data_IF_973797799148
#
_entry.id   IF_973797799148
#
_cell.length_a   1.000
_cell.length_b   1.000
_cell.length_c   1.000
_cell.angle_alpha   90.00
_cell.angle_beta   90.00
_cell.angle_gamma   90.00
#
_symmetry.space_group_name_H-M   'P 1'
#
loop_
_entity.id
_entity.type
_entity.pdbx_description
1 polymer ?
#
# COMPACT_ATOMS: atom_id res chain seq x y z
N UNK A 1 -6.08 51.13 -7.80
CA UNK A 1 -7.29 50.14 -8.55
C UNK A 1 -6.63 48.63 -8.23
N UNK A 2 -6.92 48.08 -6.85
CA UNK A 2 -6.70 46.24 -6.70
C UNK A 2 -7.15 45.65 -7.68
N UNK A 3 -6.23 44.94 -8.28
CA UNK A 3 -7.26 43.83 -8.51
C UNK A 3 -7.37 42.45 -7.96
N UNK A 4 -8.11 42.49 -7.20
CA UNK A 4 -8.61 41.36 -6.16
C UNK A 4 -9.26 40.98 -7.01
N UNK A 5 -8.01 39.82 -7.91
CA UNK A 5 -8.63 38.12 -8.48
C UNK A 5 -9.54 37.58 -7.94
N UNK A 6 -10.76 37.64 -8.10
CA UNK A 6 -12.10 36.85 -7.93
C UNK A 6 -11.45 35.46 -6.95
N UNK A 7 -11.19 35.96 -5.51
CA UNK A 7 -11.55 34.63 -4.51
C UNK A 7 -12.81 33.64 -4.68
N UNK A 8 -12.69 32.79 -5.43
CA UNK A 8 -13.70 31.39 -5.54
C UNK A 8 -14.09 31.28 -4.35
N UNK A 9 -15.07 31.61 -3.69
CA UNK A 9 -15.88 31.09 -2.53
C UNK A 9 -16.47 29.81 -2.18
N UNK A 10 -16.32 29.21 -3.24
CA UNK A 10 -16.71 27.74 -3.37
C UNK A 10 -16.57 27.12 -4.59
N UNK A 11 -15.92 25.72 -4.63
CA UNK A 11 -15.75 24.66 -6.25
C UNK A 11 -16.52 23.51 -5.54
N UNK A 12 -17.00 22.75 -7.10
CA UNK A 12 -17.62 21.64 -7.18
C UNK A 12 -16.58 20.61 -6.53
N UNK A 13 -15.19 20.85 -7.10
CA UNK A 13 -14.32 20.09 -6.96
C UNK A 13 -13.59 19.66 -5.65
N UNK A 14 -13.91 21.13 -4.83
CA UNK A 14 -13.86 20.91 -3.05
C UNK A 14 -14.47 20.11 -2.65
N UNK A 15 -16.00 19.49 -3.50
CA UNK A 15 -17.02 18.74 -2.36
C UNK A 15 -17.33 17.52 -3.84
N UNK A 16 -16.51 16.88 -3.43
CA UNK A 16 -16.89 15.54 -4.88
C UNK A 16 -17.78 14.89 -4.12
N UNK A 17 -18.70 14.15 -5.23
CA UNK A 17 -19.58 12.86 -4.97
C UNK A 17 -18.79 11.72 -4.89
N UNK A 18 -18.84 10.65 -5.84
CA UNK A 18 -18.49 9.32 -5.82
C UNK A 18 -17.80 9.59 -7.15
N UNK A 19 -17.51 10.48 -8.56
CA UNK A 19 -16.63 10.67 -9.47
C UNK A 19 -15.59 11.65 -9.28
N UNK A 20 -14.58 11.07 -9.80
CA UNK A 20 -13.65 11.65 -10.15
C UNK A 20 -12.58 12.03 -11.91
N UNK A 21 -12.79 13.55 -11.94
CA UNK A 21 -12.49 13.94 -13.45
C UNK A 21 -11.68 14.57 -13.77
N UNK A 22 -10.90 14.52 -14.61
CA UNK A 22 -9.95 15.16 -15.30
C UNK A 22 -9.39 16.99 -14.54
N UNK A 23 -8.44 17.31 -13.71
CA UNK A 23 -8.18 18.26 -13.46
C UNK A 23 -8.13 18.29 -11.90
N UNK A 24 -9.56 17.64 -11.53
CA UNK A 24 -9.55 17.49 -10.18
C UNK A 24 -8.84 16.84 -9.17
N UNK A 25 -8.64 17.70 -7.85
CA UNK A 25 -7.50 17.30 -6.96
C UNK A 25 -7.78 16.77 -5.57
N UNK A 26 -7.55 15.35 -5.76
CA UNK A 26 -8.25 14.81 -4.09
C UNK A 26 -6.97 14.89 -3.48
N UNK A 27 -6.82 15.51 -2.10
CA UNK A 27 -5.96 16.45 -1.61
C UNK A 27 -6.42 15.94 0.45
N UNK A 28 -5.08 15.98 0.85
CA UNK A 28 -5.50 16.36 2.65
C UNK A 28 -4.57 17.11 2.57
N UNK A 29 -5.38 18.07 3.49
CA UNK A 29 -4.78 19.51 4.10
C UNK A 29 -3.89 19.25 5.78
N UNK A 30 -3.46 18.53 6.27
CA UNK A 30 -3.13 18.05 7.60
C UNK A 30 -3.31 19.20 8.83
N UNK A 31 -2.33 20.53 8.21
CA UNK A 31 -2.92 21.94 8.86
C UNK A 31 -3.95 22.09 8.98
N UNK A 32 -5.05 22.24 8.21
CA UNK A 32 -6.42 23.03 8.13
C UNK A 32 -7.84 21.98 8.61
N UNK A 33 -6.86 20.31 8.87
CA UNK A 33 -7.84 19.44 9.08
C UNK A 33 -8.72 18.84 8.00
N UNK A 34 -8.77 19.60 6.44
CA UNK A 34 -9.52 19.41 5.09
C UNK A 34 -9.13 18.49 4.94
N UNK A 35 -10.36 17.37 3.91
CA UNK A 35 -9.87 16.59 2.97
C UNK A 35 -10.64 16.59 1.68
N UNK A 36 -10.25 16.84 0.57
CA UNK A 36 -11.31 16.35 -0.73
C UNK A 36 -11.11 14.86 -0.46
N UNK A 37 -12.21 14.25 -0.55
CA UNK A 37 -12.10 12.58 -0.81
C UNK A 37 -13.61 12.59 -1.34
N UNK A 38 -13.50 11.26 -2.58
CA UNK A 38 -14.84 10.60 -3.15
C UNK A 38 -15.69 9.89 -2.22
N UNK A 39 -17.16 10.14 -2.39
CA UNK A 39 -17.67 9.30 -1.11
C UNK A 39 -18.75 8.50 -2.73
N UNK A 40 -18.42 7.20 -2.06
CA UNK A 40 -19.15 6.29 -2.67
C UNK A 40 -20.88 6.47 -2.89
N UNK A 41 -21.74 6.41 -3.55
CA UNK A 41 -23.23 6.44 -3.48
C UNK A 41 -23.59 5.22 -2.81
N UNK A 42 -24.38 4.91 -1.81
CA UNK A 42 -25.23 4.03 -1.23
C UNK A 42 -25.61 2.93 -2.14
N UNK A 43 -26.37 3.08 -3.03
CA UNK A 43 -26.31 2.30 -4.41
C UNK A 43 -26.70 3.07 -5.71
N UNK A 44 -27.05 2.21 -7.08
CA UNK A 44 -26.69 2.55 -8.50
C UNK A 44 -28.15 3.98 -8.25
N UNK A 45 -29.35 3.38 -7.34
CA UNK A 45 -30.65 4.16 -7.40
C UNK A 45 -30.57 5.62 -6.40
N UNK A 46 -29.57 5.47 -5.22
CA UNK A 46 -29.59 5.91 -4.02
C UNK A 46 -28.12 7.15 -4.15
N UNK A 47 -28.11 7.56 -4.48
CA UNK A 47 -26.98 9.02 -4.81
C UNK A 47 -26.57 9.12 -3.30
N UNK A 48 -27.07 9.11 -2.87
CA UNK A 48 -26.34 9.83 -1.06
C UNK A 48 -25.63 9.19 -0.46
N UNK A 49 -24.75 9.83 0.43
CA UNK A 49 -23.53 9.06 0.77
C UNK A 49 -23.03 7.83 1.03
N UNK A 50 -22.49 6.91 0.73
CA UNK A 50 -22.24 5.44 1.10
C UNK A 50 -21.76 4.80 1.83
N UNK A 51 -20.70 3.71 2.07
CA UNK A 51 -20.15 3.33 3.17
C UNK A 51 -18.72 3.84 2.83
N UNK A 52 -17.93 4.07 1.82
CA UNK A 52 -17.07 4.10 0.91
C UNK A 52 -16.60 5.38 0.65
N UNK A 53 -15.05 5.69 1.38
CA UNK A 53 -14.47 6.98 1.00
C UNK A 53 -13.22 6.35 0.17
N UNK A 54 -12.95 7.15 -1.37
CA UNK A 54 -11.53 7.37 -1.90
C UNK A 54 -10.86 8.48 -1.63
N UNK A 55 -10.12 9.08 -0.38
CA UNK A 55 -8.88 9.99 -0.31
C UNK A 55 -7.72 9.20 -0.57
N UNK A 56 -6.52 10.60 -0.39
CA UNK A 56 -5.05 10.55 -0.35
C UNK A 56 -4.92 11.03 1.00
N UNK A 57 -3.61 9.48 1.49
CA UNK A 57 -3.59 9.94 3.04
C UNK A 57 -1.91 10.08 2.56
N UNK A 58 -1.77 11.37 3.37
CA UNK A 58 -0.53 11.61 3.73
C UNK A 58 -0.01 11.11 5.15
N UNK A 59 0.78 9.61 4.95
CA UNK A 59 1.82 8.88 5.18
C UNK A 59 2.56 9.55 5.44
N UNK A 60 3.78 8.88 6.21
CA UNK A 60 5.09 9.37 5.87
C UNK A 60 5.55 9.29 4.53
N UNK A 61 4.67 8.52 3.37
CA UNK A 61 4.92 8.35 2.06
C UNK A 61 3.62 7.94 1.30
N UNK A 62 3.00 9.37 0.65
CA UNK A 62 1.54 9.23 0.42
C UNK A 62 1.09 8.03 -0.76
N UNK A 63 -0.32 7.95 0.10
CA UNK A 63 -0.63 6.56 -1.00
C UNK A 63 -2.16 6.96 -0.91
N UNK A 64 -2.95 6.43 -1.89
CA UNK A 64 -4.28 6.50 -2.38
C UNK A 64 -4.84 5.33 -0.98
N UNK A 65 -6.10 5.57 -0.97
CA UNK A 65 -6.77 5.13 0.28
C UNK A 65 -8.20 5.15 0.10
N UNK A 66 -8.57 3.77 0.18
CA UNK A 66 -10.59 3.48 0.27
C UNK A 66 -10.74 3.23 1.53
N UNK A 67 -11.28 3.73 1.96
CA UNK A 67 -12.61 3.51 3.64
C UNK A 67 -13.65 2.93 3.34
N UNK A 68 -13.84 2.21 4.49
CA UNK A 68 -15.17 1.66 4.49
C UNK A 68 -15.49 2.38 6.51
N UNK A 69 -16.40 2.75 6.01
CA UNK A 69 -16.83 3.16 7.29
C UNK A 69 -15.42 3.83 8.51
N UNK A 70 -14.79 4.45 8.02
CA UNK A 70 -13.73 4.99 8.23
C UNK A 70 -12.50 3.92 8.49
N UNK A 71 -12.69 2.44 8.45
CA UNK A 71 -11.36 1.18 8.77
C UNK A 71 -11.38 1.72 7.19
N UNK A 72 -9.78 1.02 7.06
CA UNK A 72 -8.86 1.26 5.95
C UNK A 72 -9.30 -0.06 5.32
N UNK A 73 -9.57 -0.44 3.92
CA UNK A 73 -9.94 -1.18 2.96
C UNK A 73 -9.29 -1.88 1.59
N UNK A 74 -8.74 -0.50 1.42
CA UNK A 74 -7.69 -1.16 0.13
C UNK A 74 -6.74 0.26 0.18
N UNK A 75 -5.62 -0.32 -0.22
CA UNK A 75 -4.42 0.39 -0.53
C UNK A 75 -3.54 0.54 -1.99
N UNK A 76 -2.73 1.96 -2.64
CA UNK A 76 -2.68 1.42 -3.67
C UNK A 76 -1.37 1.37 -3.25
N UNK A 77 -0.57 1.60 -2.33
CA UNK A 77 0.97 1.42 -1.67
C UNK A 77 1.27 2.46 -2.09
N UNK A 78 2.99 3.06 -1.77
CA UNK A 78 3.43 4.23 -2.12
C UNK A 78 3.75 4.70 -2.87
N UNK A 79 3.35 5.89 -3.75
CA UNK A 79 3.57 6.75 -4.75
C UNK A 79 5.51 7.00 -4.53
N UNK A 80 6.16 6.37 -6.40
CA UNK A 80 7.34 6.73 -6.17
C UNK A 80 7.67 7.34 -7.01
N UNK A 81 7.22 8.43 -7.00
CA UNK A 81 6.87 9.06 -8.20
C UNK A 81 7.02 9.10 -9.86
N UNK A 82 6.43 7.61 -10.11
CA UNK A 82 6.43 7.35 -11.18
C UNK A 82 4.95 6.81 -11.42
N UNK A 83 4.54 6.03 -10.46
CA UNK A 83 3.35 4.54 -9.98
C UNK A 83 3.44 4.30 -8.18
N UNK A 84 1.90 4.36 -8.05
CA UNK A 84 1.89 3.33 -6.74
C UNK A 84 2.20 1.63 -6.96
N UNK A 85 2.97 1.38 -6.29
CA UNK A 85 3.96 0.52 -6.12
C UNK A 85 3.00 -0.92 -5.81
N UNK A 86 1.97 -1.00 -5.41
CA UNK A 86 0.62 -1.88 -4.99
C UNK A 86 -0.33 -2.16 -5.71
N UNK A 87 0.19 -1.12 -6.86
CA UNK A 87 -1.05 -1.52 -7.85
C UNK A 87 -0.41 -2.45 -9.66
N UNK A 88 -1.19 -3.82 -9.67
CA UNK A 88 -0.95 -4.64 -10.83
C UNK A 88 -1.82 -3.94 -11.96
N UNK A 89 -1.14 -4.02 -12.93
CA UNK A 89 -1.64 -3.25 -14.64
C UNK A 89 -1.59 -1.86 -14.58
N UNK A 90 -1.11 -1.27 -13.76
CA UNK A 90 -1.44 0.46 -13.98
C UNK A 90 -0.49 0.90 -15.06
N UNK A 91 -0.98 0.65 -16.51
CA UNK A 91 -0.11 1.48 -17.17
C UNK A 91 0.54 2.57 -17.34
N UNK A 92 1.35 2.76 -16.54
CA UNK A 92 2.51 4.09 -16.12
C UNK A 92 1.67 4.90 -16.13
N UNK A 93 1.05 5.45 -14.62
CA UNK A 93 0.30 6.25 -14.33
C UNK A 93 0.62 8.08 -15.35
N UNK A 94 1.95 7.69 -15.00
CA UNK A 94 2.53 8.98 -16.26
C UNK A 94 2.15 9.20 -18.15
N UNK A 95 1.81 7.94 -18.35
CA UNK A 95 0.57 8.13 -19.48
C UNK A 95 -0.92 8.08 -19.53
N UNK A 96 -1.44 8.15 -18.08
CA UNK A 96 -2.65 7.74 -17.51
C UNK A 96 -2.81 8.89 -16.44
N UNK A 97 -1.92 10.11 -16.61
CA UNK A 97 -2.33 11.48 -15.90
C UNK A 97 -2.60 11.58 -14.38
N UNK A 98 -2.39 10.71 -13.85
CA UNK A 98 -2.01 10.50 -12.58
C UNK A 98 -0.60 11.09 -12.18
N UNK A 99 -0.93 12.31 -11.61
CA UNK A 99 0.22 13.35 -11.26
C UNK A 99 -0.08 13.13 -9.74
N UNK A 100 1.18 13.43 -8.60
CA UNK A 100 0.92 13.34 -7.34
C UNK A 100 1.93 14.80 -7.26
N UNK A 101 1.06 16.16 -7.63
CA UNK A 101 1.96 17.15 -7.56
C UNK A 101 1.87 17.98 -5.67
N UNK A 102 3.38 18.21 -5.40
CA UNK A 102 2.94 19.42 -4.33
C UNK A 102 2.39 20.53 -4.60
N UNK A 103 0.97 20.97 -4.35
CA UNK A 103 0.78 22.06 -4.69
C UNK A 103 0.83 23.26 -3.96
N UNK A 104 1.33 23.27 -2.58
CA UNK A 104 1.77 24.16 -2.16
C UNK A 104 2.82 23.87 -0.54
N UNK A 105 3.94 24.91 -0.50
CA UNK A 105 4.64 24.36 0.42
C UNK A 105 3.67 24.32 1.90
N UNK A 106 2.74 23.98 1.68
CA UNK A 106 1.18 23.91 2.98
C UNK A 106 0.89 22.40 2.79
N UNK A 107 0.89 22.16 1.84
CA UNK A 107 -0.12 20.83 1.64
C UNK A 107 0.94 19.80 0.02
N UNK A 108 1.55 18.92 0.74
CA UNK A 108 3.01 18.75 -0.02
C UNK A 108 2.19 17.46 -0.93
N UNK A 109 1.31 17.32 -1.40
CA UNK A 109 0.73 16.11 -2.09
C UNK A 109 -0.61 16.05 -2.43
N UNK A 110 -1.50 16.26 -3.86
CA UNK A 110 -2.53 15.95 -4.46
C UNK A 110 -2.19 15.06 -5.33
N UNK A 111 -3.00 13.98 -5.04
CA UNK A 111 -3.38 13.12 -6.42
C UNK A 111 -4.78 14.12 -7.58
N UNK A 112 -3.77 14.41 -9.08
CA UNK A 112 -4.66 15.01 -9.62
C UNK A 112 -4.54 14.20 -11.15
N UNK A 113 -5.70 14.40 -12.16
CA UNK A 113 -5.41 13.74 -13.28
C UNK A 113 -5.23 14.33 -14.58
N UNK A 114 -4.78 14.72 -15.49
CA UNK A 114 -4.51 15.04 -16.53
C UNK A 114 -3.76 14.94 -18.04
N UNK A 115 -4.30 14.87 -18.73
CA UNK A 115 -3.92 14.22 -20.13
C UNK A 115 -3.71 15.10 -21.10
N UNK A 116 -2.40 14.11 -21.77
CA UNK A 116 -2.06 14.94 -22.89
C UNK A 116 -2.45 15.45 -24.03
N UNK A 117 -4.24 14.45 -24.02
CA UNK A 117 -4.75 14.69 -25.60
C UNK A 117 -6.16 14.99 -25.39
N UNK A 118 -6.96 15.98 -25.81
CA UNK A 118 -8.34 16.20 -25.40
C UNK A 118 -9.41 15.90 -26.16
N UNK A 119 -8.74 14.55 -26.40
CA UNK A 119 -9.87 13.56 -27.38
C UNK A 119 -10.58 12.13 -26.33
N UNK A 120 -9.87 11.76 -25.15
CA UNK A 120 -9.92 11.03 -24.70
C UNK A 120 -10.85 11.01 -23.38
N UNK A 121 -12.31 10.56 -23.12
CA UNK A 121 -13.24 11.04 -22.88
C UNK A 121 -13.08 9.72 -21.52
N UNK A 122 -12.18 10.31 -19.94
CA UNK A 122 -12.05 9.47 -19.41
C UNK A 122 -12.61 9.94 -17.89
N UNK A 123 -13.52 8.98 -16.57
CA UNK A 123 -13.47 9.34 -15.70
C UNK A 123 -13.14 8.01 -14.57
N UNK A 124 -12.85 8.61 -13.54
CA UNK A 124 -12.87 7.57 -12.23
C UNK A 124 -14.31 7.47 -11.58
N UNK A 125 -14.68 6.44 -10.84
CA UNK A 125 -15.85 6.27 -10.11
C UNK A 125 -15.40 5.49 -8.73
N UNK A 126 -15.86 5.47 -7.52
CA UNK A 126 -16.08 5.04 -6.81
C UNK A 126 -17.61 4.32 -6.56
N UNK A 127 -17.53 2.92 -6.73
CA UNK A 127 -19.06 2.56 -6.29
C UNK A 127 -19.56 1.55 -5.27
N UNK A 128 -20.60 1.80 -4.83
CA UNK A 128 -21.22 1.22 -3.80
C UNK A 128 -20.47 0.00 -2.63
N UNK A 129 -20.06 -0.49 -3.62
CA UNK A 129 -18.75 -1.82 -3.28
C UNK A 129 -17.43 -1.42 -2.63
N UNK A 130 -17.33 -0.52 -2.98
CA UNK A 130 -15.85 0.22 -2.49
C UNK A 130 -15.11 -0.11 -3.84
N UNK A 131 -15.24 -0.51 -4.93
CA UNK A 131 -14.30 -0.31 -6.23
C UNK A 131 -14.27 0.83 -7.09
N UNK A 132 -12.97 1.74 -7.40
CA UNK A 132 -12.62 2.14 -7.94
C UNK A 132 -12.30 1.75 -9.38
N UNK A 133 -13.59 2.79 -10.38
CA UNK A 133 -13.17 2.34 -11.88
C UNK A 133 -13.13 3.19 -12.41
N UNK A 134 -11.97 2.92 -13.48
CA UNK A 134 -11.64 3.83 -14.57
C UNK A 134 -12.35 3.68 -15.66
N UNK A 135 -13.26 4.76 -16.21
CA UNK A 135 -14.20 4.08 -17.70
C UNK A 135 -13.36 5.23 -18.38
N UNK A 136 -13.62 4.34 -19.74
CA UNK A 136 -13.17 4.87 -20.95
C UNK A 136 -14.14 5.01 -22.02
N UNK A 137 -14.74 6.24 -22.66
CA UNK A 137 -15.57 6.16 -24.40
C UNK A 137 -14.88 5.71 -25.05
N UNK A 138 -15.51 4.67 -25.53
CA UNK A 138 -15.54 3.79 -26.85
C UNK A 138 -15.87 4.56 -27.93
N UNK A 139 -15.67 5.14 -28.96
CA UNK A 139 -16.45 5.89 -29.58
C UNK A 139 -16.99 5.03 -30.97
N UNK A 140 -16.19 3.85 -31.17
CA UNK A 140 -16.33 2.74 -31.96
C UNK A 140 -18.14 1.79 -31.75
N UNK A 141 -18.32 1.97 -30.56
CA UNK A 141 -18.88 1.75 -29.53
C UNK A 141 -19.84 1.99 -28.95
N UNK A 142 -19.99 3.13 -29.06
CA UNK A 142 -20.41 4.39 -28.10
C UNK A 142 -21.41 4.46 -27.00
N UNK A 143 -20.01 3.34 -26.42
CA UNK A 143 -20.19 3.12 -24.89
C UNK A 143 -19.19 3.10 -23.85
N UNK A 144 -19.21 3.29 -22.55
CA UNK A 144 -18.37 3.42 -22.00
C UNK A 144 -17.45 1.54 -21.38
N UNK A 145 -16.43 1.28 -21.18
CA UNK A 145 -15.43 0.31 -21.00
C UNK A 145 -15.14 0.75 -20.01
N UNK A 146 -14.97 -0.07 -18.92
CA UNK A 146 -14.16 -0.40 -17.93
C UNK A 146 -12.46 -0.89 -18.48
N UNK A 147 -11.81 0.37 -17.76
CA UNK A 147 -10.36 0.14 -18.22
C UNK A 147 -9.13 -0.30 -17.14
N UNK A 148 -9.71 0.18 -15.80
CA UNK A 148 -9.29 0.03 -14.44
C UNK A 148 -9.95 -0.68 -13.36
N UNK A 149 -9.21 -1.59 -12.42
CA UNK A 149 -10.58 -1.88 -11.02
C UNK A 149 -9.64 -1.87 -9.93
N UNK A 150 -9.66 -0.82 -8.91
CA UNK A 150 -8.47 -0.81 -7.42
C UNK A 150 -8.48 -1.97 -7.15
N UNK A 151 -9.86 -3.27 -7.15
CA UNK A 151 -10.05 -4.46 -6.28
C UNK A 151 -10.00 -5.19 -6.98
N UNK A 152 -9.63 -6.33 -7.34
CA UNK A 152 -9.70 -7.59 -8.06
C UNK A 152 -9.85 -8.77 -7.93
N UNK A 153 -9.53 -9.34 -6.86
CA UNK A 153 -9.34 -10.45 -5.80
C UNK A 153 -9.30 -10.09 -4.15
N UNK A 154 -9.87 -11.10 -3.39
CA UNK A 154 -9.81 -11.07 -1.85
C UNK A 154 -8.49 -10.46 -1.28
N UNK A 155 -7.39 -10.37 -2.14
CA UNK A 155 -6.21 -9.88 -1.58
C UNK A 155 -5.91 -8.71 -1.65
N UNK A 156 -6.55 -7.98 -2.68
CA UNK A 156 -6.79 -6.10 -2.63
C UNK A 156 -7.60 -5.95 -1.37
N UNK A 157 -8.41 -6.84 -0.38
CA UNK A 157 -9.17 -6.09 0.67
C UNK A 157 -7.70 -6.14 2.10
N UNK A 158 -8.14 -4.85 2.48
CA UNK A 158 -6.98 -4.61 3.48
C UNK A 158 -6.53 -5.37 4.75
N UNK A 159 -5.64 -5.93 4.92
CA UNK A 159 -4.98 -7.47 6.08
C UNK A 159 -6.03 -8.70 5.60
N UNK A 160 -6.70 -8.90 4.53
CA UNK A 160 -6.68 -10.26 4.46
C UNK A 160 -6.70 -11.32 5.05
N UNK A 161 -5.10 -11.45 5.47
CA UNK A 161 -4.33 -12.78 6.02
C UNK A 161 -3.86 -12.31 7.21
N UNK A 162 -4.13 -11.39 7.88
CA UNK A 162 -3.19 -10.61 9.26
C UNK A 162 -2.16 -10.47 9.27
N UNK A 163 -1.00 -10.61 10.26
CA UNK A 163 -0.28 -9.80 10.64
C UNK A 163 0.42 -10.97 10.16
N UNK A 164 2.01 -10.90 9.37
CA UNK A 164 3.00 -11.53 8.76
C UNK A 164 2.35 -12.51 7.81
N UNK A 165 1.03 -12.65 7.59
CA UNK A 165 0.48 -13.79 6.28
C UNK A 165 0.50 -12.55 4.78
N UNK A 166 0.65 -14.14 4.15
CA UNK A 166 0.99 -13.39 2.26
C UNK A 166 -0.30 -13.79 2.02
N UNK A 167 -0.99 -13.04 1.76
CA UNK A 167 -2.40 -13.46 0.89
C UNK A 167 -1.81 -13.55 -0.91
N UNK A 168 -2.46 -15.15 -1.33
CA UNK A 168 -1.70 -15.30 -2.65
C UNK A 168 -3.40 -15.74 -3.18
N UNK A 169 -4.11 -15.43 -4.27
CA UNK A 169 -5.45 -15.60 -5.15
C UNK A 169 -5.20 -16.28 -5.85
N UNK A 170 -3.80 -16.99 -6.66
CA UNK A 170 -3.73 -18.33 -6.80
C UNK A 170 -3.45 -19.37 -6.36
N UNK A 171 -3.16 -19.38 -5.13
CA UNK A 171 -3.29 -20.27 -3.99
C UNK A 171 -4.26 -21.05 -3.13
N UNK A 172 -4.17 -22.53 -2.71
CA UNK A 172 -5.52 -23.20 -2.09
C UNK A 172 -4.79 -23.30 -0.75
N UNK A 173 -4.92 -22.98 0.46
CA UNK A 173 -5.16 -21.82 0.62
C UNK A 173 -4.96 -20.33 0.64
N UNK A 174 -5.46 -19.58 0.05
CA UNK A 174 -5.25 -18.50 0.11
C UNK A 174 -4.24 -17.69 0.87
N UNK A 175 -4.38 -17.59 2.11
CA UNK A 175 -3.22 -17.50 3.04
C UNK A 175 -2.04 -18.49 3.47
N UNK A 176 -0.88 -18.09 3.38
CA UNK A 176 -0.02 -18.57 3.88
C UNK A 176 0.92 -17.62 4.51
N UNK A 177 1.52 -18.48 5.39
CA UNK A 177 2.29 -17.58 6.87
C UNK A 177 4.07 -17.75 5.87
N UNK A 178 4.31 -15.88 5.96
CA UNK A 178 5.96 -15.84 5.56
C UNK A 178 6.88 -17.41 5.95
N UNK A 179 7.48 -17.27 5.44
CA UNK A 179 8.79 -18.50 5.73
C UNK A 179 9.65 -17.96 6.93
N UNK A 180 9.19 -18.93 7.76
CA UNK A 180 9.68 -19.23 9.28
C UNK A 180 8.65 -18.56 10.58
N UNK A 181 7.58 -18.26 9.90
CA UNK A 181 6.00 -18.37 10.63
C UNK A 181 5.55 -19.38 10.87
N UNK A 182 4.13 -19.09 11.87
CA UNK A 182 3.52 -20.35 12.21
C UNK A 182 2.15 -19.70 12.18
N UNK A 183 1.19 -19.64 12.07
CA UNK A 183 -0.58 -19.66 11.97
C UNK A 183 -0.04 -19.30 13.98
N UNK A 184 -0.78 -18.18 14.21
CA UNK A 184 -1.30 -17.91 16.06
C UNK A 184 -2.28 -18.97 16.56
N UNK A 185 -3.29 -19.02 15.67
CA UNK A 185 -4.49 -20.24 16.12
C UNK A 185 -4.41 -20.97 14.68
N UNK A 186 -4.26 -22.37 14.92
CA UNK A 186 -3.77 -23.40 14.24
C UNK A 186 -5.12 -23.65 13.85
N UNK A 187 -6.21 -23.80 14.87
CA UNK A 187 -7.61 -24.17 14.56
C UNK A 187 -8.36 -22.99 13.42
N UNK A 188 -8.27 -21.68 14.18
CA UNK A 188 -8.84 -20.89 12.89
C UNK A 188 -8.37 -21.07 11.81
N UNK A 189 -6.61 -20.99 11.73
CA UNK A 189 -6.57 -21.26 10.60
C UNK A 189 -7.05 -22.20 9.49
N UNK A 190 -6.98 -23.34 9.87
CA UNK A 190 -7.39 -24.96 9.53
C UNK A 190 -8.87 -24.33 8.70
N UNK A 191 -10.04 -23.65 9.51
CA UNK A 191 -11.12 -22.90 9.19
C UNK A 191 -11.35 -22.13 8.48
N UNK A 192 -10.18 -21.45 7.67
CA UNK A 192 -10.29 -20.41 6.95
C UNK A 192 -10.19 -19.13 8.07
N UNK A 193 -10.57 -19.20 8.77
CA UNK A 193 -10.14 -17.74 9.18
C UNK A 193 -8.87 -17.19 9.32
N UNK A 194 -8.08 -16.49 8.92
CA UNK A 194 -6.70 -15.64 8.89
C UNK A 194 -6.29 -14.13 10.07
N UNK A 195 -7.15 -13.65 10.49
CA UNK A 195 -7.58 -12.96 10.94
C UNK A 195 -6.25 -12.41 11.65
N UNK A 196 -5.57 -13.96 12.91
CA UNK A 196 -5.25 -13.71 14.16
C UNK A 196 -3.75 -13.75 13.48
N UNK A 197 -3.38 -13.73 11.76
CA UNK A 197 -2.19 -13.91 11.24
C UNK A 197 -1.38 -14.68 11.86
N UNK A 198 -0.04 -14.74 11.45
CA UNK A 198 0.91 -15.56 11.93
C UNK A 198 1.93 -15.04 12.70
N UNK A 199 3.19 -15.49 13.38
CA UNK A 199 3.53 -14.66 14.76
C UNK A 199 5.26 -15.79 14.05
N UNK A 200 6.68 -14.93 14.22
CA UNK A 200 7.53 -15.69 14.09
C UNK A 200 8.16 -16.98 14.90
N UNK A 201 8.33 -17.94 14.48
CA UNK A 201 9.02 -18.93 15.65
C UNK A 201 10.15 -18.76 16.08
N UNK A 202 11.16 -18.04 15.65
CA UNK A 202 12.35 -18.07 16.71
C UNK A 202 12.57 -16.54 16.43
N UNK A 203 12.97 -15.90 18.15
CA UNK A 203 13.19 -14.96 18.74
C UNK A 203 14.27 -13.95 17.68
N UNK A 204 14.33 -12.74 16.90
CA UNK A 204 15.50 -12.00 16.78
C UNK A 204 16.88 -12.09 17.79
N UNK A 205 17.93 -12.23 17.11
CA UNK A 205 19.74 -12.31 18.65
C UNK A 205 19.37 -10.85 19.33
N UNK A 206 19.20 -10.43 19.21
CA UNK A 206 18.94 -8.81 19.87
C UNK A 206 17.78 -8.95 20.72
N UNK A 207 16.51 -9.67 20.51
CA UNK A 207 15.66 -9.74 21.05
C UNK A 207 15.42 -10.98 22.30
N UNK A 208 16.70 -11.37 22.06
CA UNK A 208 16.99 -12.55 22.87
C UNK A 208 18.25 -11.94 23.84
N UNK A 209 19.28 -11.21 24.07
CA UNK A 209 19.98 -10.37 24.36
C UNK A 209 20.14 -9.11 25.40
N UNK A 210 18.55 -8.61 25.29
CA UNK A 210 18.04 -7.96 26.07
C UNK A 210 17.10 -8.43 27.06
N UNK A 211 16.87 -10.01 26.98
CA UNK A 211 16.75 -10.44 28.04
C UNK A 211 17.54 -11.09 28.45
N UNK A 212 19.15 -11.26 28.29
CA UNK A 212 19.74 -11.93 28.86
C UNK A 212 21.38 -10.91 29.00
N UNK A 213 21.30 -9.49 29.36
CA UNK A 213 22.48 -8.27 29.15
C UNK A 213 23.55 -8.18 28.88
N UNK A 214 23.70 -9.39 27.97
CA UNK A 214 25.08 -9.43 27.19
C UNK A 214 24.98 -8.14 25.37
N UNK A 215 25.48 -7.68 25.72
CA UNK A 215 26.19 -6.80 24.59
C UNK A 215 26.11 -6.91 23.07
N UNK A 216 25.37 -6.26 22.38
CA UNK A 216 25.21 -6.73 20.72
C UNK A 216 26.12 -7.63 20.12
N UNK A 217 26.22 -8.84 20.03
CA UNK A 217 26.89 -9.88 19.24
C UNK A 217 26.68 -10.15 17.62
N UNK A 218 27.54 -9.59 17.00
CA UNK A 218 27.35 -9.78 15.33
C UNK A 218 27.21 -11.01 15.32
N UNK A 219 25.87 -11.65 14.04
CA UNK A 219 26.46 -12.82 13.86
C UNK A 219 25.25 -13.39 13.25
N UNK A 220 23.92 -13.46 13.76
CA UNK A 220 22.73 -14.55 13.74
C UNK A 220 21.36 -14.16 13.48
N UNK A 221 21.08 -12.90 12.57
CA UNK A 221 20.00 -12.23 12.01
C UNK A 221 20.46 -12.11 10.99
N UNK A 222 19.75 -12.78 9.71
CA UNK A 222 19.92 -12.23 8.82
C UNK A 222 18.73 -11.76 7.47
N UNK A 223 18.77 -11.38 6.74
CA UNK A 223 17.60 -11.26 5.19
C UNK A 223 17.13 -11.89 4.59
N UNK A 224 15.74 -12.57 4.43
CA UNK A 224 15.26 -13.04 3.21
C UNK A 224 14.43 -12.16 2.36
N UNK A 225 15.24 -12.31 1.44
CA UNK A 225 14.65 -11.75 0.43
C UNK A 225 13.61 -12.37 -0.41
N UNK A 226 12.26 -11.49 -0.49
CA UNK A 226 10.98 -11.32 -0.98
C UNK A 226 10.34 -10.54 -2.38
N UNK A 227 10.75 -10.86 -3.45
CA UNK A 227 10.30 -10.37 -4.73
C UNK A 227 8.66 -9.89 -5.25
N UNK A 228 8.59 -9.04 -5.83
CA UNK A 228 7.56 -8.70 -6.41
C UNK A 228 6.30 -8.49 -5.17
N UNK A 229 6.60 -8.00 -4.13
CA UNK A 229 5.50 -8.31 -3.09
C UNK A 229 5.15 -6.26 -2.87
N UNK A 230 3.46 -6.75 -2.57
CA UNK A 230 3.03 -5.42 -2.05
C UNK A 230 3.52 -5.35 -1.17
N UNK A 231 4.00 -3.76 -0.37
CA UNK A 231 4.74 -3.61 0.57
C UNK A 231 3.38 -3.37 1.77
N UNK A 232 4.02 -3.44 2.83
CA UNK A 232 3.68 -3.49 4.05
C UNK A 232 3.36 -2.15 4.59
N UNK A 233 2.16 -2.04 5.01
CA UNK A 233 1.92 0.19 5.90
C UNK A 233 2.48 0.13 6.55
N UNK A 234 2.12 1.57 6.80
CA UNK A 234 3.49 2.44 8.11
C UNK A 234 4.76 1.86 8.24
N UNK A 235 5.33 2.40 7.22
CA UNK A 235 6.79 2.42 7.19
C UNK A 235 7.27 3.94 7.51
N UNK A 236 8.78 3.47 7.96
CA UNK A 236 9.42 4.70 8.38
C UNK A 236 10.54 4.88 7.19
N UNK A 237 10.24 6.09 6.72
CA UNK A 237 11.54 6.58 5.69
C UNK A 237 12.57 6.51 6.72
N UNK A 238 13.60 6.73 5.53
CA UNK A 238 15.17 6.82 5.87
C UNK A 238 15.60 7.96 5.02
N UNK A 239 16.80 8.69 4.65
CA UNK A 239 17.50 9.28 4.05
C UNK A 239 18.55 8.57 3.65
N UNK A 240 18.82 7.48 4.27
CA UNK A 240 19.88 6.38 3.83
C UNK A 240 20.07 5.81 2.37
N UNK A 241 21.42 6.13 1.76
CA UNK A 241 21.29 5.35 0.34
C UNK A 241 20.98 3.78 0.33
N UNK A 242 20.73 3.44 -0.36
CA UNK A 242 20.39 2.22 -1.01
C UNK A 242 21.09 0.82 0.03
N UNK A 243 23.05 1.11 -0.06
CA UNK A 243 23.42 0.29 0.76
C UNK A 243 23.50 0.20 2.44
N UNK A 244 22.88 1.67 2.56
CA UNK A 244 23.48 1.96 3.98
C UNK A 244 21.66 1.45 4.55
N UNK A 245 20.46 1.31 3.69
CA UNK A 245 19.43 0.35 4.70
C UNK A 245 18.89 -0.65 5.21
N UNK A 246 20.11 -1.49 4.71
CA UNK A 246 20.62 -3.03 5.32
C UNK A 246 21.16 -2.67 6.44
N UNK A 247 21.90 -1.79 6.87
CA UNK A 247 22.86 -1.28 8.00
C UNK A 247 22.14 -0.92 8.81
N UNK A 248 21.17 0.26 8.28
CA UNK A 248 20.30 0.52 9.39
C UNK A 248 19.22 -0.24 10.10
N UNK A 249 18.66 -0.56 10.03
CA UNK A 249 17.87 -1.77 9.79
C UNK A 249 18.62 -2.41 10.79
N UNK A 250 19.56 -3.12 10.39
CA UNK A 250 20.60 -4.20 11.43
C UNK A 250 20.66 -3.68 12.70
N UNK A 251 21.01 -2.29 13.04
CA UNK A 251 21.29 -1.61 13.81
C UNK A 251 19.94 -1.29 14.86
N UNK A 252 19.13 -1.59 14.15
CA UNK A 252 17.83 -1.47 14.96
C UNK A 252 17.23 -2.52 15.19
N UNK A 253 16.83 -2.92 16.69
CA UNK A 253 16.55 -4.10 17.01
C UNK A 253 15.06 -4.38 16.71
N UNK A 254 14.24 -3.39 16.76
CA UNK A 254 12.69 -3.42 16.40
C UNK A 254 12.34 -3.64 14.57
N UNK A 255 13.46 -2.94 13.86
CA UNK A 255 13.51 -3.19 12.67
C UNK A 255 13.18 -4.90 12.08
N UNK A 256 12.35 -4.80 11.05
CA UNK A 256 11.78 -6.18 10.95
C UNK A 256 11.58 -6.26 9.51
N UNK A 257 12.04 -5.71 8.75
CA UNK A 257 11.67 -5.18 7.47
C UNK A 257 12.85 -4.16 6.41
N UNK A 258 12.93 -4.52 5.70
CA UNK A 258 13.25 -3.24 4.97
C UNK A 258 13.19 -2.97 3.21
N UNK A 259 13.42 -2.31 2.91
CA UNK A 259 13.20 -2.57 1.52
C UNK A 259 13.64 -0.65 0.36
N UNK A 260 13.94 -0.86 -0.31
CA UNK A 260 14.68 0.58 -0.95
C UNK A 260 14.20 0.69 -2.39
N UNK A 261 13.61 1.92 -2.79
CA UNK A 261 13.20 2.25 -4.13
C UNK A 261 13.73 3.73 -4.55
N UNK A 262 14.35 3.82 -5.75
CA UNK A 262 14.43 4.86 -6.34
C UNK A 262 14.06 6.05 -6.12
N UNK A 263 13.00 5.97 -6.20
CA UNK A 263 11.54 7.52 -6.21
C UNK A 263 11.60 7.65 -5.10
N UNK A 264 11.65 6.81 -3.71
CA UNK A 264 10.96 6.87 -2.63
C UNK A 264 12.19 7.01 -1.58
N UNK A 265 13.65 6.28 -1.69
CA UNK A 265 14.49 5.70 -0.87
C UNK A 265 14.53 4.37 0.38
N UNK A 266 14.96 4.88 0.83
CA UNK A 266 14.94 3.54 2.39
C UNK A 266 13.45 3.46 2.67
N UNK A 267 13.25 2.41 3.00
CA UNK A 267 11.80 2.04 3.63
C UNK A 267 12.01 0.74 4.70
N UNK A 268 11.72 1.46 6.14
CA UNK A 268 11.92 0.69 7.33
C UNK A 268 10.60 0.31 7.88
N UNK A 269 10.39 -0.80 8.36
CA UNK A 269 9.60 -1.45 8.97
C UNK A 269 9.82 -1.45 10.67
N UNK A 270 8.96 -1.60 11.53
CA UNK A 270 8.85 -1.86 12.80
C UNK A 270 7.54 -2.52 13.02
N UNK A 271 7.79 -3.47 13.81
CA UNK A 271 6.07 -4.24 14.12
C UNK A 271 5.63 -5.25 13.51
N UNK A 272 4.39 -5.52 13.06
CA UNK A 272 3.45 -6.40 12.89
C UNK A 272 3.74 -5.96 11.20
N UNK A 273 3.93 -7.20 10.00
CA UNK A 273 4.05 -7.16 8.75
C UNK A 273 2.66 -6.79 8.36
N UNK A 274 1.42 -5.85 7.62
CA UNK A 274 -0.05 -5.63 7.39
C UNK A 274 0.22 -5.80 5.85
N UNK A 275 -0.95 -6.72 5.66
CA UNK A 275 -1.22 -6.43 3.63
C UNK A 275 -0.26 -6.87 2.69
N UNK A 276 0.54 -8.10 2.51
CA UNK A 276 1.21 -8.63 1.92
C UNK A 276 0.95 -9.47 0.96
N UNK A 277 0.99 -9.09 -0.43
CA UNK A 277 0.24 -10.02 -1.31
C UNK A 277 1.58 -10.20 -2.57
N UNK A 278 1.48 -11.01 -3.29
CA UNK A 278 2.60 -11.19 -4.41
C UNK A 278 1.68 -10.01 -5.56
N UNK A 279 2.66 -9.70 -6.02
CA UNK A 279 2.48 -8.47 -7.63
C UNK A 279 2.31 -9.64 -8.68
N UNK A 280 1.36 -9.93 -9.63
CA UNK A 280 1.22 -10.39 -10.94
C UNK A 280 2.22 -9.55 -11.30
N UNK A 281 2.79 -9.65 -12.18
CA UNK A 281 4.16 -9.41 -13.10
C UNK A 281 4.40 -7.51 -13.05
N UNK A 282 4.88 -7.13 -12.63
CA UNK A 282 4.71 -5.86 -12.22
C UNK A 282 5.98 -5.21 -13.12
N UNK A 283 6.02 -4.09 -13.49
CA UNK A 283 7.31 -3.65 -14.51
C UNK A 283 8.46 -3.25 -13.38
N UNK A 284 8.32 -3.30 -12.19
CA UNK A 284 8.94 -2.84 -11.40
C UNK A 284 9.12 -4.14 -10.15
N UNK A 285 10.27 -4.94 -10.22
CA UNK A 285 10.46 -5.75 -9.19
C UNK A 285 10.96 -4.75 -7.97
N UNK A 286 9.85 -5.05 -6.97
CA UNK A 286 10.09 -4.78 -5.51
C UNK A 286 10.87 -5.37 -4.81
N UNK A 287 11.58 -5.37 -4.39
CA UNK A 287 12.27 -6.67 -2.69
C UNK A 287 12.39 -6.06 -1.47
N UNK A 288 11.93 -6.76 -0.98
CA UNK A 288 11.56 -6.36 0.99
C UNK A 288 12.61 -7.37 1.31
N UNK A 289 13.17 -6.88 1.91
CA UNK A 289 14.13 -8.09 3.23
C UNK A 289 13.72 -8.37 4.39
N UNK A 290 13.06 -9.13 4.44
CA UNK A 290 12.43 -9.46 6.18
C UNK A 290 13.71 -9.97 7.13
N UNK A 291 13.99 -9.63 7.84
CA UNK A 291 15.21 -10.09 8.88
C UNK A 291 14.42 -10.93 9.24
N UNK A 292 15.32 -12.35 9.71
CA UNK A 292 15.24 -13.76 10.30
C UNK A 292 16.51 -13.97 11.30
N UNK A 293 15.65 -14.76 12.28
CA UNK A 293 17.00 -16.10 12.80
C UNK A 293 17.91 -16.59 12.04
N UNK A 294 19.25 -16.76 11.62
CA UNK A 294 19.96 -17.86 11.50
C UNK A 294 20.41 -19.22 12.11
N UNK A 295 19.49 -19.17 13.62
CA UNK A 295 20.15 -20.30 13.77
C UNK A 295 19.17 -21.43 13.60
N UNK A 296 18.04 -21.27 13.21
CA UNK A 296 17.56 -22.47 12.76
C UNK A 296 18.17 -23.45 11.25
N UNK A 297 18.98 -22.65 10.68
CA UNK A 297 19.78 -24.12 9.54
C UNK A 297 20.68 -24.60 10.73
N UNK A 298 21.17 -24.22 11.24
CA UNK A 298 22.40 -25.40 11.87
C UNK A 298 21.93 -26.45 12.90
N UNK A 299 20.85 -26.37 12.96
CA UNK A 299 20.14 -27.65 13.52
C UNK A 299 19.58 -28.89 12.73
N UNK A 300 19.57 -28.49 11.51
CA UNK A 300 18.98 -28.76 10.33
C UNK A 300 19.95 -29.58 9.53
N UNK A 301 20.77 -29.04 9.63
CA UNK A 301 22.26 -29.36 8.95
C UNK A 301 23.02 -30.52 9.90
N UNK A 302 22.31 -30.69 11.06
CA UNK A 302 23.30 -31.41 12.25
C UNK A 302 22.40 -32.74 12.03
N UNK A 303 21.33 -32.73 11.67
CA UNK A 303 19.92 -33.78 12.15
C UNK A 303 20.05 -34.67 10.67
N UNK A 304 20.94 -34.28 9.78
CA UNK A 304 20.64 -35.08 8.50
C UNK A 304 22.00 -35.60 7.96
N UNK A 305 22.93 -35.81 9.33
CA UNK A 305 24.12 -36.45 9.29
C UNK A 305 24.35 -37.34 10.32
N UNK A 306 23.29 -37.34 11.16
CA UNK A 306 23.46 -39.62 11.34
C UNK A 306 22.21 -40.26 11.28
#
# INVERSE_FOLDING_TARGET
NGDDGASSLWESFEDPSNVFIETMKISTDVKKGRKVELKSWKSIDDPSDGNFSLGFEPFNIPEGIIRKKNQLYFRTGPWNGYTFIGLINMYTSYLQGFVVVADNPQQPYCMTHEFYTDSILIYGELDSQGKFIERRWDAGKGNWINKYSSYQTDCDVYGYCGAFGICDSSKQPICSCLKRFKPRNIEEWSRGNWSSGCFRTTPLQCQRDNNNGSGAGQGDDGFLEMKNMKVPVFRHPSSVSNGECKDQCMKNCSCVTYAYDDGIGCMLWSGDLIDISPLAESIFTFVCHLRNSIKGNILRSLLLQQ
#
